data_IF_543170153660
#
_entry.id   IF_543170153660
#
_cell.length_a   1.000
_cell.length_b   1.000
_cell.length_c   1.000
_cell.angle_alpha   90.00
_cell.angle_beta   90.00
_cell.angle_gamma   90.00
#
_symmetry.space_group_name_H-M   'P 1'
#
loop_
_entity.id
_entity.type
_entity.pdbx_description
1 polymer ?
#
# COMPACT_ATOMS: atom_id res chain seq x y z
N UNK A 1 4.66 13.72 17.09
CA UNK A 1 4.12 14.46 16.26
C UNK A 1 2.64 14.73 16.29
N UNK A 2 1.83 15.86 16.62
CA UNK A 2 0.40 16.03 16.34
C UNK A 2 -0.23 15.95 14.76
N UNK A 3 -1.27 15.88 14.95
CA UNK A 3 -2.06 16.18 13.74
C UNK A 3 -2.16 17.56 13.07
N UNK A 4 -1.87 18.63 13.69
CA UNK A 4 -1.72 20.08 13.64
C UNK A 4 0.07 20.60 13.17
N UNK A 5 0.74 19.44 13.69
CA UNK A 5 2.32 19.49 13.26
C UNK A 5 2.49 19.14 12.05
N UNK A 6 1.59 17.52 11.87
CA UNK A 6 1.87 16.94 10.65
C UNK A 6 1.26 17.47 9.69
N UNK A 7 0.40 18.26 9.39
CA UNK A 7 -0.09 19.42 8.37
C UNK A 7 0.76 20.15 8.22
N UNK A 8 1.09 21.11 9.05
CA UNK A 8 2.44 21.98 8.99
C UNK A 8 3.68 21.72 8.26
N UNK A 9 3.79 20.27 8.76
CA UNK A 9 5.09 20.20 7.51
C UNK A 9 4.60 19.74 6.01
N UNK A 10 3.01 19.25 6.06
CA UNK A 10 2.59 18.78 4.79
C UNK A 10 2.67 20.40 3.89
N UNK A 11 2.25 21.32 4.67
CA UNK A 11 2.53 22.82 4.11
C UNK A 11 3.83 23.12 3.49
N UNK A 12 4.63 23.03 4.83
CA UNK A 12 6.41 23.67 4.44
C UNK A 12 6.72 22.92 3.77
N UNK A 13 6.72 21.78 3.95
CA UNK A 13 7.76 20.42 3.37
C UNK A 13 7.37 19.86 2.00
N UNK A 14 5.92 19.58 1.77
CA UNK A 14 5.52 18.88 0.97
C UNK A 14 5.27 17.30 1.34
N UNK A 15 5.98 16.84 2.50
CA UNK A 15 5.64 15.59 3.14
C UNK A 15 5.91 15.94 4.36
N UNK A 16 4.49 14.53 4.96
CA UNK A 16 4.65 14.49 6.38
C UNK A 16 4.38 12.89 6.65
N UNK A 17 4.26 12.45 8.17
CA UNK A 17 4.46 10.88 8.60
C UNK A 17 3.10 10.63 9.36
N UNK A 18 1.75 10.42 9.03
CA UNK A 18 1.15 10.32 10.35
C UNK A 18 1.35 8.20 10.30
N UNK A 19 0.96 8.12 11.70
CA UNK A 19 2.15 7.09 12.44
C UNK A 19 0.49 5.76 12.66
N UNK A 20 0.02 5.21 12.18
CA UNK A 20 -1.08 4.49 12.01
C UNK A 20 -1.47 4.39 13.50
N UNK A 21 -1.48 4.22 14.71
CA UNK A 21 -1.54 3.61 15.88
C UNK A 21 -1.98 4.93 16.90
N UNK A 22 -1.39 5.97 16.41
CA UNK A 22 -2.08 7.48 16.78
C UNK A 22 -3.28 7.37 16.68
N UNK A 23 -3.87 6.79 14.83
CA UNK A 23 -5.23 7.52 14.09
C UNK A 23 -6.40 6.30 14.50
N UNK A 24 -5.45 5.16 14.32
CA UNK A 24 -6.56 3.95 14.35
C UNK A 24 -6.49 3.51 15.77
N UNK A 25 -6.70 3.80 17.32
CA UNK A 25 -6.97 3.42 18.25
C UNK A 25 -7.90 1.85 18.42
N UNK A 26 -8.62 2.23 17.58
CA UNK A 26 -9.58 0.87 17.88
C UNK A 26 -9.13 -0.34 16.94
N UNK A 27 -7.61 -0.41 16.20
CA UNK A 27 -7.34 -1.56 15.65
C UNK A 27 -6.15 -2.65 16.69
N UNK A 28 -6.42 -2.08 18.23
CA UNK A 28 -5.63 -2.44 19.04
C UNK A 28 -6.86 -3.95 19.38
N UNK A 29 -7.97 -3.59 19.49
CA UNK A 29 -9.10 -4.86 19.40
C UNK A 29 -8.83 -5.90 18.56
N UNK A 30 -8.27 -5.69 17.43
CA UNK A 30 -8.09 -6.44 16.47
C UNK A 30 -6.69 -7.44 16.95
N UNK A 31 -5.85 -6.67 17.22
CA UNK A 31 -4.37 -7.28 17.42
C UNK A 31 -4.21 -8.91 17.57
N UNK A 32 -4.72 -8.72 19.21
CA UNK A 32 -4.52 -10.50 19.88
C UNK A 32 -5.13 -11.60 18.81
N UNK A 33 -5.98 -11.35 17.68
CA UNK A 33 -6.72 -12.27 16.96
C UNK A 33 -5.72 -12.43 15.95
N UNK A 34 -5.42 -11.16 15.60
CA UNK A 34 -4.12 -11.39 14.37
C UNK A 34 -2.81 -11.84 14.34
N UNK A 35 -2.18 -11.61 15.76
CA UNK A 35 -1.08 -12.45 16.09
C UNK A 35 -1.42 -14.17 16.34
N UNK A 36 -2.53 -14.07 16.77
CA UNK A 36 -2.59 -16.19 16.52
C UNK A 36 -3.24 -16.12 15.45
N UNK A 37 -3.31 -16.24 14.96
CA UNK A 37 -3.69 -16.58 13.44
C UNK A 37 -2.82 -17.00 12.65
N UNK A 38 -1.78 -15.57 12.70
CA UNK A 38 -0.62 -16.13 11.92
C UNK A 38 -0.83 -16.13 10.32
N UNK A 39 -1.79 -15.55 9.57
CA UNK A 39 -2.09 -15.57 8.24
C UNK A 39 -2.85 -14.19 7.96
N UNK A 40 -2.63 -14.35 6.47
CA UNK A 40 -3.16 -12.76 5.73
C UNK A 40 -4.88 -13.01 5.30
N UNK A 41 -5.19 -12.10 6.30
CA UNK A 41 -6.46 -11.82 6.32
C UNK A 41 -7.06 -10.24 5.47
N UNK A 42 -8.36 -9.76 5.98
CA UNK A 42 -8.73 -8.40 5.41
C UNK A 42 -7.53 -7.18 5.49
N UNK A 43 -7.58 -7.22 7.13
CA UNK A 43 -6.17 -6.06 7.79
C UNK A 43 -5.18 -6.07 7.28
N UNK A 44 -4.66 -7.02 6.47
CA UNK A 44 -3.12 -6.71 5.42
C UNK A 44 -3.47 -5.89 4.55
N UNK A 45 -4.75 -5.46 3.77
CA UNK A 45 -5.31 -4.88 2.84
C UNK A 45 -5.72 -3.10 3.48
N UNK A 46 -6.57 -3.35 4.47
CA UNK A 46 -6.89 -2.25 5.03
C UNK A 46 -5.98 -1.12 5.49
N UNK A 47 -5.03 -1.54 5.66
CA UNK A 47 -3.82 -0.42 6.25
C UNK A 47 -3.79 0.98 5.28
N UNK A 48 -3.65 1.09 4.29
CA UNK A 48 -3.35 1.96 3.08
C UNK A 48 -4.80 2.37 2.55
N UNK A 49 -5.71 1.21 3.05
CA UNK A 49 -7.40 2.35 2.71
C UNK A 49 -7.49 3.27 3.70
N UNK A 50 -6.90 3.11 5.22
CA UNK A 50 -7.71 4.08 5.90
C UNK A 50 -6.82 5.33 6.07
N UNK A 51 -6.02 6.29 5.38
CA UNK A 51 -4.88 7.35 5.81
C UNK A 51 -6.43 8.14 5.94
N UNK A 52 -5.87 8.63 7.26
CA UNK A 52 -6.34 9.54 8.42
C UNK A 52 -6.59 10.88 7.31
N UNK A 53 -5.62 11.29 6.44
CA UNK A 53 -5.52 12.27 5.40
C UNK A 53 -6.53 12.70 4.40
N UNK A 54 -7.35 11.37 4.09
CA UNK A 54 -8.32 10.76 3.10
C UNK A 54 -7.47 11.74 1.66
N UNK A 55 -6.33 11.48 1.34
CA UNK A 55 -5.85 12.11 0.06
C UNK A 55 -6.25 11.67 -1.12
N UNK A 56 -6.47 12.37 -2.08
CA UNK A 56 -7.26 12.87 -3.43
C UNK A 56 -6.35 11.66 -3.91
N UNK A 57 -5.15 11.30 -4.29
CA UNK A 57 -4.34 10.83 -4.46
C UNK A 57 -3.36 9.08 -4.10
N UNK A 58 -3.19 8.14 -4.48
CA UNK A 58 -2.92 7.02 -3.87
C UNK A 58 -2.12 6.23 -4.79
N UNK A 59 -0.94 5.52 -4.66
CA UNK A 59 -0.13 4.41 -5.12
C UNK A 59 -0.23 3.43 -4.16
N UNK A 60 -0.71 1.88 -4.16
CA UNK A 60 -1.05 0.80 -3.00
C UNK A 60 -0.32 -0.13 -3.81
N UNK A 61 0.64 -0.11 -3.22
CA UNK A 61 1.32 -2.01 -3.52
C UNK A 61 -0.01 -3.16 -2.94
N UNK A 62 -0.05 -3.84 -3.48
CA UNK A 62 -0.79 -5.18 -2.89
C UNK A 62 0.28 -7.08 -3.29
N UNK A 63 0.13 -7.45 -2.13
CA UNK A 63 1.01 -8.34 -1.48
C UNK A 63 0.63 -9.84 -2.82
N UNK A 64 -0.24 -9.64 -3.60
CA UNK A 64 -1.13 -10.56 -5.00
C UNK A 64 -1.25 -10.33 -5.45
N UNK A 65 -1.08 -10.63 -6.94
CA UNK A 65 -2.17 -9.89 -8.10
C UNK A 65 -3.49 -10.15 -7.93
N UNK A 66 -3.91 -11.05 -7.77
CA UNK A 66 -5.01 -11.18 -7.33
C UNK A 66 -6.03 -9.83 -6.65
N UNK A 67 -5.36 -9.46 -5.59
CA UNK A 67 -5.69 -8.15 -5.20
C UNK A 67 -5.82 -6.37 -6.03
N UNK A 68 -5.13 -6.43 -7.18
CA UNK A 68 -4.99 -5.38 -7.96
C UNK A 68 -6.08 -4.29 -8.24
N UNK A 69 -7.45 -5.36 -8.77
CA UNK A 69 -8.00 -4.98 -9.36
C UNK A 69 -9.24 -5.04 -8.25
N UNK A 70 -9.68 -6.12 -7.00
CA UNK A 70 -10.54 -5.24 -6.15
C UNK A 70 -9.85 -3.89 -5.07
N UNK A 71 -8.69 -3.60 -4.63
CA UNK A 71 -8.28 -2.34 -3.99
C UNK A 71 -8.42 -1.39 -4.96
N UNK A 72 -8.14 -1.67 -6.40
CA UNK A 72 -8.65 -0.29 -7.49
C UNK A 72 -10.09 -0.14 -7.39
N UNK A 73 -11.08 -0.94 -6.81
CA UNK A 73 -12.49 -0.88 -6.81
C UNK A 73 -12.62 -0.11 -6.08
N UNK A 74 -11.84 -0.53 -4.96
CA UNK A 74 -12.12 -0.35 -3.59
C UNK A 74 -12.17 1.11 -3.38
N UNK A 75 -11.01 1.48 -3.83
CA UNK A 75 -10.21 3.36 -3.89
C UNK A 75 -11.49 4.02 -4.61
N UNK A 76 -12.18 3.55 -5.80
CA UNK A 76 -13.21 3.90 -6.91
C UNK A 76 -14.13 4.39 -5.65
N UNK A 77 -14.39 3.28 -5.13
CA UNK A 77 -15.85 3.38 -3.87
C UNK A 77 -15.31 4.35 -3.19
N UNK A 78 -14.23 4.74 -2.70
CA UNK A 78 -14.27 5.62 -1.31
C UNK A 78 -13.92 6.90 -1.79
N UNK A 79 -13.73 7.25 -3.34
CA UNK A 79 -14.27 8.66 -3.83
C UNK A 79 -12.58 8.85 -3.96
N UNK A 80 -11.61 7.94 -4.51
CA UNK A 80 -10.37 8.28 -4.66
C UNK A 80 -10.61 9.26 -6.21
N UNK A 81 -9.86 10.13 -6.37
CA UNK A 81 -9.69 10.67 -7.40
C UNK A 81 -8.40 9.80 -8.61
N UNK A 82 -7.64 9.78 -8.21
CA UNK A 82 -6.54 8.64 -9.02
C UNK A 82 -5.72 7.95 -8.58
N UNK A 83 -5.78 6.94 -8.26
CA UNK A 83 -4.80 5.94 -7.89
C UNK A 83 -4.20 5.06 -8.79
N UNK A 84 -2.79 4.04 -8.49
CA UNK A 84 -2.67 2.92 -9.00
C UNK A 84 -2.35 2.14 -7.62
N UNK A 85 -3.05 0.99 -8.18
CA UNK A 85 -2.66 -0.52 -6.96
C UNK A 85 -1.83 -1.38 -8.00
N UNK A 86 -0.38 -1.93 -7.40
CA UNK A 86 0.45 -2.47 -8.24
C UNK A 86 0.57 -3.65 -7.79
N UNK A 87 1.09 -4.56 -8.27
CA UNK A 87 1.79 -6.08 -7.68
C UNK A 87 3.45 -6.16 -8.83
N UNK A 88 4.57 -6.51 -8.44
CA UNK A 88 5.29 -7.10 -9.29
C UNK A 88 5.88 -8.29 -8.36
N UNK A 89 6.20 -9.78 -8.85
CA UNK A 89 7.45 -10.81 -8.88
C UNK A 89 7.01 -11.06 -6.92
N UNK A 90 5.90 -10.76 -6.70
CA UNK A 90 5.87 -11.08 -5.68
C UNK A 90 5.64 -10.12 -4.20
N UNK A 91 6.51 -8.93 -4.74
CA UNK A 91 6.30 -7.31 -3.81
C UNK A 91 4.59 -6.83 -4.15
N UNK A 92 4.70 -5.72 -3.01
CA UNK A 92 4.04 -4.52 -2.88
C UNK A 92 4.26 -3.53 -3.57
N UNK A 93 4.92 -3.49 -4.54
CA UNK A 93 5.99 -2.36 -5.14
C UNK A 93 6.23 -2.57 -6.65
N UNK A 94 6.42 -1.05 -7.44
CA UNK A 94 6.66 -1.21 -8.68
C UNK A 94 8.26 -1.76 -8.71
N UNK A 95 8.34 -2.68 -9.43
CA UNK A 95 9.68 -3.81 -9.57
C UNK A 95 10.58 -3.22 -10.42
N UNK A 96 12.10 -3.33 -10.36
CA UNK A 96 13.15 -3.49 -11.50
C UNK A 96 13.07 -5.03 -12.51
N UNK A 97 12.68 -6.05 -11.35
CA UNK A 97 13.28 -7.40 -11.74
C UNK A 97 11.75 -8.27 -12.12
N UNK A 98 10.61 -7.45 -11.90
CA UNK A 98 9.88 -8.88 -12.83
C UNK A 98 8.67 -7.34 -13.49
N UNK A 99 7.82 -8.02 -14.57
CA UNK A 99 6.92 -7.10 -14.64
C UNK A 99 5.82 -6.47 -13.45
N UNK A 100 5.44 -5.30 -13.62
CA UNK A 100 4.45 -4.67 -13.22
C UNK A 100 3.05 -4.79 -12.98
N UNK A 101 1.96 -5.60 -12.56
CA UNK A 101 0.53 -5.50 -12.91
C UNK A 101 -0.11 -4.23 -12.40
N UNK A 102 -0.38 -3.62 -13.11
CA UNK A 102 -1.32 -1.94 -12.69
C UNK A 102 -2.59 -2.17 -12.83
N UNK A 103 -3.46 -1.50 -12.23
CA UNK A 103 -4.77 -1.42 -12.18
C UNK A 103 -4.59 0.23 -11.59
N UNK A 104 -4.98 1.25 -12.73
CA UNK A 104 -5.08 2.59 -12.68
C UNK A 104 -6.46 3.21 -12.37
N UNK A 105 -6.85 3.74 -11.65
CA UNK A 105 -8.38 4.82 -11.11
C UNK A 105 -8.07 6.38 -11.61
N UNK A 106 -8.84 6.40 -12.69
CA UNK A 106 -8.50 7.91 -13.35
C UNK A 106 -10.10 8.66 -13.76
N UNK A 107 -10.52 9.24 -13.19
CA UNK A 107 -11.75 10.03 -13.13
C UNK A 107 -12.85 8.76 -12.74
N UNK A 108 -12.61 8.46 -11.70
CA UNK A 108 -13.81 6.96 -11.40
C UNK A 108 -13.68 6.00 -12.75
N UNK A 109 -12.89 5.58 -13.43
CA UNK A 109 -12.73 4.49 -14.10
C UNK A 109 -11.73 3.61 -13.69
N UNK A 110 -11.50 2.71 -14.15
CA UNK A 110 -10.60 1.69 -13.69
C UNK A 110 -9.86 1.41 -14.86
N UNK A 111 -8.71 0.97 -15.25
CA UNK A 111 -8.09 0.71 -16.45
C UNK A 111 -6.73 -0.47 -15.44
N UNK A 112 -7.02 -1.44 -16.19
CA UNK A 112 -6.41 -2.58 -16.28
C UNK A 112 -4.81 -1.90 -16.91
N UNK A 113 -3.58 -1.95 -16.94
CA UNK A 113 -2.48 -1.58 -17.84
C UNK A 113 -1.46 -2.61 -18.10
N UNK A 114 -1.15 -2.94 -19.30
CA UNK A 114 -0.51 -4.27 -19.69
C UNK A 114 0.88 -4.34 -18.58
N UNK A 115 1.43 -5.15 -18.56
CA UNK A 115 2.15 -5.64 -17.07
C UNK A 115 3.30 -5.21 -17.82
N UNK A 116 4.34 -3.88 -17.68
CA UNK A 116 4.93 -3.23 -18.11
C UNK A 116 6.39 -3.66 -17.44
N UNK A 117 7.32 -3.70 -18.13
CA UNK A 117 8.89 -3.47 -17.49
C UNK A 117 9.45 -2.58 -17.71
N UNK A 118 9.81 -2.02 -16.42
CA UNK A 118 10.17 -0.16 -16.68
C UNK A 118 11.24 -0.16 -17.50
N UNK A 119 11.74 1.25 -17.76
CA UNK A 119 12.75 1.77 -18.57
C UNK A 119 14.08 1.37 -18.68
N UNK A 120 13.75 1.43 -17.52
CA UNK A 120 14.95 0.75 -16.18
C UNK A 120 16.06 -0.26 -16.43
N UNK A 121 17.11 -0.21 -16.70
CA UNK A 121 17.78 -1.86 -16.60
C UNK A 121 17.56 -2.82 -15.38
N UNK A 122 16.97 -4.06 -15.82
CA UNK A 122 16.83 -4.87 -14.68
C UNK A 122 18.00 -5.39 -13.50
N UNK A 123 17.60 -5.19 -12.27
CA UNK A 123 18.09 -5.76 -11.45
C UNK A 123 17.46 -6.09 -10.69
N UNK A 124 18.24 -7.40 -9.97
CA UNK A 124 17.95 -8.33 -9.73
C UNK A 124 17.75 -8.61 -8.26
N UNK A 125 16.79 -8.90 -7.54
CA UNK A 125 16.28 -9.03 -5.82
C UNK A 125 17.47 -9.36 -5.37
N UNK A 126 18.66 -9.20 -4.79
CA UNK A 126 19.35 -10.37 -3.88
C UNK A 126 18.29 -10.34 -2.97
N UNK A 127 18.72 -11.71 -2.37
CA UNK A 127 17.91 -12.05 -1.21
C UNK A 127 18.26 -11.64 0.07
N UNK A 128 18.04 -10.84 0.21
CA UNK A 128 18.19 -9.57 2.11
C UNK A 128 18.39 -8.29 1.33
N UNK A 129 18.48 -7.30 0.31
CA UNK A 129 18.16 -6.10 -0.19
C UNK A 129 16.92 -5.76 0.10
N UNK A 130 15.74 -6.20 -0.28
CA UNK A 130 14.42 -5.92 -0.42
C UNK A 130 14.00 -5.79 1.43
N UNK A 131 13.92 -5.31 2.49
CA UNK A 131 13.96 -5.34 3.53
C UNK A 131 13.24 -6.34 4.45
N UNK A 132 14.20 -7.48 5.01
CA UNK A 132 13.56 -8.76 5.65
C UNK A 132 12.01 -8.32 6.50
N UNK A 133 11.48 -8.37 5.76
CA UNK A 133 9.90 -8.74 6.47
C UNK A 133 10.02 -9.91 6.93
N UNK A 134 10.18 -10.05 8.65
CA UNK A 134 10.15 -10.82 9.59
C UNK A 134 9.00 -11.45 9.25
N UNK A 135 8.42 -12.50 8.00
CA UNK A 135 8.00 -14.23 8.43
C UNK A 135 8.48 -14.31 9.75
N UNK A 136 7.50 -14.36 10.76
CA UNK A 136 7.44 -14.85 11.76
C UNK A 136 8.89 -14.99 12.66
N UNK A 137 9.07 -14.18 13.79
CA UNK A 137 10.04 -14.54 15.20
C UNK A 137 10.47 -13.59 15.19
N UNK A 138 9.84 -12.84 17.03
CA UNK A 138 10.85 -12.34 17.72
C UNK A 138 9.12 -12.47 19.10
N UNK A 139 9.79 -12.65 20.17
CA UNK A 139 9.45 -13.74 21.13
C UNK A 139 8.06 -13.64 21.59
#
# INVERSE_FOLDING_TARGET
MNADKSRQALDDLGVCFLFAPKYHTGFRHAMPVRQQLKTRTLFNVLGPLINPAHPPLALIGVYSPELVLPIAETLRVLGYQRAAVVHSGGMDEVSLHAPTIVAELHDGRNQELPAHGGRLRPHPVSPGTAGRRHAGRKP
#
